data_IF_355357185682
#
_entry.id   IF_355357185682
#
_cell.length_a   1.000
_cell.length_b   1.000
_cell.length_c   1.000
_cell.angle_alpha   90.00
_cell.angle_beta   90.00
_cell.angle_gamma   90.00
#
_symmetry.space_group_name_H-M   'P 1'
#
loop_
_entity.id
_entity.type
_entity.pdbx_description
1 polymer ?
#
# COMPACT_ATOMS: atom_id res chain seq x y z
N UNK A 1 -29.48 48.86 2.51
CA UNK A 1 -29.16 47.65 2.83
C UNK A 1 -28.09 46.75 2.07
N UNK A 2 -27.15 46.68 1.67
CA UNK A 2 -26.19 45.82 1.87
C UNK A 2 -26.32 44.57 2.40
N UNK A 3 -25.88 43.52 1.50
CA UNK A 3 -25.18 42.59 1.66
C UNK A 3 -24.39 42.02 0.75
N UNK A 4 -23.10 41.97 0.47
CA UNK A 4 -22.27 41.56 -0.91
C UNK A 4 -22.42 40.24 -1.19
N UNK A 5 -22.24 39.67 -2.39
CA UNK A 5 -21.75 38.37 -2.68
C UNK A 5 -20.54 37.58 -2.06
N UNK A 6 -20.17 36.99 -2.04
CA UNK A 6 -18.85 36.38 -2.02
C UNK A 6 -18.06 36.62 -3.66
N UNK A 7 -16.87 37.51 -3.00
CA UNK A 7 -15.90 38.14 -4.49
C UNK A 7 -14.74 36.28 -4.89
N UNK A 8 -14.82 36.94 -6.39
CA UNK A 8 -13.75 35.79 -7.29
C UNK A 8 -12.31 36.12 -6.13
N UNK A 9 -12.26 34.59 -5.94
CA UNK A 9 -10.79 33.96 -6.01
C UNK A 9 -10.26 33.64 -7.52
N UNK A 10 -9.45 34.53 -7.87
CA UNK A 10 -8.67 34.13 -8.62
C UNK A 10 -7.47 33.57 -8.45
N UNK A 11 -6.72 32.37 -8.74
CA UNK A 11 -5.82 32.06 -8.45
C UNK A 11 -4.78 32.49 -8.75
N UNK A 12 -3.98 33.04 -7.91
CA UNK A 12 -2.53 33.73 -8.43
C UNK A 12 -1.40 33.46 -8.67
N UNK A 13 -0.51 33.63 -9.50
CA UNK A 13 0.77 33.01 -9.70
C UNK A 13 1.39 32.95 -8.39
N UNK A 14 2.21 32.33 -8.37
CA UNK A 14 3.36 31.92 -7.44
C UNK A 14 4.14 32.72 -8.11
N UNK A 15 4.51 33.79 -7.25
CA UNK A 15 5.74 34.64 -7.03
C UNK A 15 7.35 33.59 -7.03
N UNK A 16 8.27 33.85 -7.93
CA UNK A 16 9.44 33.40 -7.35
C UNK A 16 10.20 34.54 -6.25
N UNK A 17 10.82 33.94 -4.94
CA UNK A 17 11.99 34.77 -4.14
C UNK A 17 13.28 33.89 -4.26
N UNK A 18 13.96 34.84 -4.76
CA UNK A 18 15.35 34.14 -4.26
C UNK A 18 15.71 35.27 -3.05
N UNK A 19 16.34 35.41 -2.19
CA UNK A 19 17.52 34.91 -1.95
C UNK A 19 18.25 34.48 -0.61
N UNK A 20 19.24 33.73 -0.21
CA UNK A 20 19.93 33.50 1.16
C UNK A 20 20.51 32.50 1.52
N UNK A 21 21.29 32.34 0.89
CA UNK A 21 22.57 31.81 1.66
C UNK A 21 22.86 30.91 2.50
N UNK A 22 23.03 29.60 2.93
CA UNK A 22 22.28 28.19 3.27
C UNK A 22 23.70 27.36 3.05
N UNK A 23 25.09 27.06 3.68
CA UNK A 23 25.64 25.94 2.83
C UNK A 23 25.35 24.69 3.39
N UNK A 24 24.85 23.99 2.54
CA UNK A 24 24.61 22.30 2.93
C UNK A 24 23.85 21.51 2.13
N UNK A 25 24.81 21.32 0.78
CA UNK A 25 23.92 19.82 0.63
C UNK A 25 24.84 20.04 -1.36
N UNK A 26 25.33 19.56 -1.84
CA UNK A 26 25.62 18.76 -2.89
C UNK A 26 24.97 17.91 -3.04
N UNK A 27 23.43 17.91 -3.22
CA UNK A 27 22.57 16.94 -3.35
C UNK A 27 23.21 16.47 -4.86
N UNK A 28 23.24 15.43 -4.84
CA UNK A 28 23.16 14.27 -6.52
C UNK A 28 22.56 14.10 -7.34
N UNK A 29 23.10 14.94 -8.66
CA UNK A 29 22.58 15.53 -9.60
C UNK A 29 21.50 14.71 -10.12
N UNK A 30 22.07 13.30 -9.93
CA UNK A 30 20.95 12.08 -10.07
C UNK A 30 20.03 11.70 -9.44
N UNK A 31 19.84 12.08 -7.76
CA UNK A 31 18.89 12.17 -7.31
C UNK A 31 17.73 13.11 -7.14
N UNK A 32 18.12 14.57 -7.95
CA UNK A 32 17.48 15.22 -8.65
C UNK A 32 16.67 14.72 -9.84
N UNK A 33 17.42 14.53 -10.66
CA UNK A 33 16.75 13.53 -11.64
C UNK A 33 16.18 12.06 -11.23
N UNK A 34 16.03 11.36 -10.77
CA UNK A 34 15.35 10.08 -10.04
C UNK A 34 13.77 10.85 -9.73
N UNK A 35 14.31 11.65 -8.51
CA UNK A 35 13.00 12.96 -7.96
C UNK A 35 12.23 13.18 -9.40
N UNK A 36 12.49 13.50 -9.80
CA UNK A 36 11.83 14.50 -11.11
C UNK A 36 11.02 13.33 -12.25
N UNK A 37 11.88 12.60 -12.70
CA UNK A 37 11.54 10.91 -13.02
C UNK A 37 10.42 10.40 -12.49
N UNK A 38 10.48 10.36 -11.16
CA UNK A 38 9.51 9.54 -10.17
C UNK A 38 8.33 10.61 -10.35
N UNK A 39 8.44 11.98 -9.89
CA UNK A 39 7.26 12.70 -9.61
C UNK A 39 6.49 13.15 -11.79
N UNK A 40 7.39 12.59 -12.60
CA UNK A 40 6.59 13.18 -14.05
C UNK A 40 5.74 11.47 -14.70
N UNK A 41 5.99 10.45 -13.92
CA UNK A 41 5.16 9.25 -14.64
C UNK A 41 4.10 8.36 -13.52
N UNK A 42 2.81 8.59 -14.01
CA UNK A 42 2.42 7.48 -12.67
C UNK A 42 2.22 6.28 -12.64
N UNK A 43 1.21 5.71 -11.81
CA UNK A 43 1.43 3.82 -11.77
C UNK A 43 0.80 3.59 -12.42
N UNK A 44 -0.35 3.97 -13.00
CA UNK A 44 -1.27 3.29 -14.32
C UNK A 44 -0.18 3.26 -15.52
N UNK A 45 1.20 4.34 -15.66
CA UNK A 45 2.09 4.30 -16.87
C UNK A 45 3.29 3.16 -16.82
N UNK A 46 3.05 2.73 -15.35
CA UNK A 46 3.79 1.41 -15.55
C UNK A 46 3.40 -0.10 -15.57
N UNK A 47 2.08 0.33 -15.47
CA UNK A 47 1.31 -1.19 -15.64
C UNK A 47 1.88 -1.59 -17.21
N UNK A 48 1.75 -2.73 -17.01
CA UNK A 48 2.12 -3.63 -18.61
C UNK A 48 0.99 -3.99 -19.17
N UNK A 49 1.36 -3.39 -20.52
CA UNK A 49 -0.26 -3.94 -21.06
C UNK A 49 -0.94 -5.28 -21.04
N UNK A 50 -0.69 -5.73 -20.69
CA UNK A 50 -1.96 -7.22 -19.95
C UNK A 50 -0.39 -7.37 -18.36
N UNK A 51 -1.47 -7.90 -17.25
CA UNK A 51 -1.22 -8.45 -16.22
C UNK A 51 -1.76 -9.32 -15.82
N UNK A 52 -1.78 -10.17 -14.34
CA UNK A 52 -2.24 -11.14 -13.93
C UNK A 52 -2.98 -10.44 -12.35
N UNK A 53 -3.93 -10.44 -12.49
CA UNK A 53 -4.13 -10.37 -10.53
C UNK A 53 -5.06 -11.26 -9.90
N UNK A 54 -4.47 -11.32 -8.78
CA UNK A 54 -5.26 -12.58 -7.85
C UNK A 54 -5.65 -11.93 -6.84
N UNK A 55 -6.90 -11.83 -6.21
CA UNK A 55 -7.27 -11.62 -5.43
C UNK A 55 -8.33 -12.73 -4.84
N UNK A 56 -8.29 -12.46 -3.42
CA UNK A 56 -9.52 -13.83 -2.06
C UNK A 56 -9.76 -13.10 -1.76
N UNK A 57 -11.10 -14.01 -1.80
CA UNK A 57 -12.30 -13.46 -1.17
C UNK A 57 -11.61 -13.77 0.43
N UNK A 58 -12.63 -12.67 1.59
CA UNK A 58 -12.14 -12.96 2.92
C UNK A 58 -12.96 -13.97 3.68
N UNK A 59 -13.86 -14.54 2.53
CA UNK A 59 -13.94 -16.39 3.36
C UNK A 59 -13.30 -17.21 2.35
N UNK A 60 -12.33 -17.13 2.01
CA UNK A 60 -11.40 -17.75 1.47
C UNK A 60 -10.60 -18.47 3.02
N UNK A 61 -10.12 -20.10 2.98
CA UNK A 61 -9.63 -20.77 3.83
C UNK A 61 -8.48 -20.49 3.59
N UNK A 62 -7.47 -19.95 4.83
CA UNK A 62 -6.00 -19.62 4.63
C UNK A 62 -5.26 -20.58 3.85
N UNK A 63 -5.20 -21.78 4.08
CA UNK A 63 -4.40 -22.88 4.04
C UNK A 63 -4.55 -22.80 1.84
N UNK A 64 -5.78 -22.76 1.50
CA UNK A 64 -6.00 -22.36 0.11
C UNK A 64 -5.41 -21.17 -0.45
N UNK A 65 -5.78 -20.28 0.36
CA UNK A 65 -4.96 -18.82 -0.09
C UNK A 65 -3.49 -19.29 -0.08
N UNK A 66 -2.72 -19.63 1.09
CA UNK A 66 -0.86 -19.28 1.07
C UNK A 66 -0.85 -20.68 -0.55
N UNK A 67 -1.18 -21.86 -0.69
CA UNK A 67 -1.23 -22.84 -1.87
C UNK A 67 -1.58 -21.75 -3.47
N UNK A 68 -1.99 -20.82 -2.95
CA UNK A 68 -2.84 -19.81 -4.50
C UNK A 68 -1.65 -19.10 -4.46
N UNK A 69 -1.13 -18.45 -3.36
CA UNK A 69 0.14 -17.47 -3.57
C UNK A 69 0.85 -18.07 -4.37
N UNK A 70 1.80 -19.32 -3.71
CA UNK A 70 2.70 -20.31 -4.00
C UNK A 70 2.89 -20.82 -5.70
N UNK A 71 1.42 -21.40 -5.78
CA UNK A 71 1.09 -21.57 -7.41
C UNK A 71 0.95 -20.39 -8.84
N UNK A 72 0.77 -19.40 -7.77
CA UNK A 72 0.58 -18.15 -8.90
C UNK A 72 1.84 -17.43 -9.11
N UNK A 73 2.76 -17.79 -8.32
CA UNK A 73 4.37 -16.94 -7.58
C UNK A 73 4.39 -15.80 -7.28
N UNK A 74 2.83 -14.79 -6.14
CA UNK A 74 2.71 -13.90 -5.85
C UNK A 74 3.07 -13.81 -4.44
N UNK A 75 3.25 -12.77 -4.12
CA UNK A 75 3.84 -12.60 -2.74
C UNK A 75 2.70 -11.63 -1.81
N UNK A 76 1.50 -11.57 -2.27
CA UNK A 76 0.50 -10.89 -1.57
C UNK A 76 -0.69 -10.82 -2.72
N UNK A 77 -1.84 -10.43 -2.19
CA UNK A 77 -3.20 -10.86 -2.80
C UNK A 77 -4.07 -9.48 -2.11
N UNK A 78 -4.90 -8.32 -2.68
CA UNK A 78 -6.31 -8.53 -2.41
C UNK A 78 -6.77 -9.13 -1.47
N UNK A 79 -7.48 -8.32 -0.48
CA UNK A 79 -8.80 -9.31 0.14
C UNK A 79 -9.88 -8.45 -0.18
N UNK A 80 -10.70 -9.33 -1.02
CA UNK A 80 -12.31 -8.91 -1.14
C UNK A 80 -13.42 -9.11 -0.21
N UNK A 81 -13.79 -8.12 0.08
CA UNK A 81 -15.20 -8.96 0.84
C UNK A 81 -16.33 -8.78 0.48
N UNK A 82 -16.97 -9.92 -0.20
CA UNK A 82 -17.53 -9.88 -0.79
C UNK A 82 -19.29 -9.53 -0.36
N UNK A 83 -19.30 -9.18 0.94
CA UNK A 83 -20.71 -8.84 1.86
C UNK A 83 -20.70 -7.71 1.80
N UNK A 84 -19.06 -6.60 1.41
CA UNK A 84 -19.44 -4.91 1.66
C UNK A 84 -18.92 -4.56 0.26
N UNK A 85 -18.56 -5.68 -0.41
CA UNK A 85 -18.30 -5.32 -1.79
C UNK A 85 -16.97 -4.54 -2.07
N UNK A 86 -16.22 -4.61 -1.27
CA UNK A 86 -15.07 -3.84 -1.13
C UNK A 86 -13.61 -4.36 -0.53
N UNK A 87 -12.88 -4.52 -0.97
CA UNK A 87 -11.37 -4.21 -0.56
C UNK A 87 -10.93 -3.70 0.76
N UNK A 88 -10.91 -5.05 1.78
CA UNK A 88 -10.83 -4.53 3.19
C UNK A 88 -8.82 -4.94 3.80
N UNK A 89 -8.10 -4.87 2.71
CA UNK A 89 -6.69 -4.74 2.71
C UNK A 89 -5.98 -5.94 1.65
N UNK A 90 -4.70 -6.22 1.78
CA UNK A 90 -3.84 -7.40 1.53
C UNK A 90 -3.44 -8.36 2.73
N UNK A 91 -3.66 -9.68 1.92
CA UNK A 91 -2.77 -10.93 2.67
C UNK A 91 -1.46 -10.81 1.67
N UNK A 92 -0.24 -10.90 2.95
CA UNK A 92 0.75 -10.73 2.44
C UNK A 92 1.46 -12.49 2.94
N UNK A 93 2.60 -12.66 3.33
CA UNK A 93 3.75 -13.61 3.48
C UNK A 93 3.81 -13.20 5.30
N UNK A 94 3.94 -12.04 5.53
CA UNK A 94 4.18 -11.49 6.82
C UNK A 94 2.83 -12.17 7.33
N UNK A 95 1.72 -11.75 6.57
CA UNK A 95 0.15 -12.18 7.83
C UNK A 95 0.67 -14.10 7.69
N UNK A 96 0.87 -14.62 6.79
CA UNK A 96 1.08 -16.65 7.21
C UNK A 96 2.16 -16.52 8.23
N UNK A 97 3.32 -15.92 8.82
CA UNK A 97 3.95 -15.59 9.97
C UNK A 97 3.29 -15.21 11.25
N UNK A 98 2.50 -14.61 11.16
CA UNK A 98 1.40 -13.57 11.82
C UNK A 98 0.73 -14.78 12.80
N UNK A 99 -0.27 -15.52 11.84
CA UNK A 99 -1.06 -16.89 12.31
C UNK A 99 0.05 -17.44 13.12
N UNK A 100 1.04 -18.07 12.17
CA UNK A 100 1.60 -19.37 12.62
C UNK A 100 1.97 -19.11 14.24
N UNK A 101 2.69 -18.12 14.45
CA UNK A 101 2.85 -17.45 15.47
C UNK A 101 1.86 -17.40 16.31
N UNK A 102 0.82 -16.68 16.32
CA UNK A 102 -0.06 -16.76 17.34
C UNK A 102 -0.82 -18.09 17.45
N UNK A 103 -0.70 -19.05 16.51
CA UNK A 103 -0.90 -20.59 16.73
C UNK A 103 -0.35 -21.19 17.20
N UNK A 104 0.97 -21.15 17.28
CA UNK A 104 1.86 -21.92 18.47
C UNK A 104 2.23 -20.96 19.66
N UNK A 105 2.05 -19.69 19.95
CA UNK A 105 1.98 -18.99 21.28
C UNK A 105 0.75 -19.01 22.22
N UNK A 106 -0.72 -19.76 21.52
CA UNK A 106 -1.77 -19.56 21.80
C UNK A 106 -2.17 -20.89 22.95
N UNK A 107 -2.13 -21.22 24.09
CA UNK A 107 -2.60 -22.61 24.56
C UNK A 107 -3.53 -23.59 24.23
N UNK A 108 -4.41 -22.93 23.04
CA UNK A 108 -4.79 -24.11 22.52
C UNK A 108 -3.70 -25.48 22.16
N UNK A 109 -2.37 -24.92 21.58
CA UNK A 109 -1.76 -26.04 21.28
C UNK A 109 -0.77 -26.54 22.55
N UNK A 110 -0.72 -25.59 23.56
CA UNK A 110 0.04 -26.12 24.82
C UNK A 110 -0.68 -27.07 25.93
N UNK A 111 -1.65 -26.43 25.74
CA UNK A 111 -2.96 -27.98 26.49
C UNK A 111 -2.95 -29.50 26.13
N UNK A 112 -2.24 -29.98 24.81
CA UNK A 112 -2.09 -31.46 24.95
C UNK A 112 -1.13 -31.84 25.14
N UNK A 113 -0.40 -31.13 26.43
CA UNK A 113 1.20 -31.42 27.13
C UNK A 113 0.48 -31.45 28.49
N UNK A 114 -0.65 -32.10 28.90
CA UNK A 114 -0.59 -32.22 30.70
C UNK A 114 -0.36 -34.07 30.49
N UNK A 115 0.91 -34.48 30.73
CA UNK A 115 1.02 -35.64 31.27
C UNK A 115 2.02 -36.18 32.62
N UNK A 116 1.49 -36.52 33.83
CA UNK A 116 1.15 -36.35 35.14
C UNK A 116 2.36 -35.78 35.75
#
# INVERSE_FOLDING_TARGET
MEEPGPGSAAESPVERGETGTGTGTGGDPLRGAYTSFMKSHRCYDLIPTSSKLVVFDTSLQVKKAFFALVTNGVRAAPLWDSKKQSFVGMLTITDFINILHRYYRSPLVRRGGGVP
#
